data_IF_016793487201
#
_entry.id   IF_016793487201
#
_cell.length_a   1.000
_cell.length_b   1.000
_cell.length_c   1.000
_cell.angle_alpha   90.00
_cell.angle_beta   90.00
_cell.angle_gamma   90.00
#
_symmetry.space_group_name_H-M   'P 1'
#
loop_
_entity.id
_entity.type
_entity.pdbx_description
1 polymer ?
#
# COMPACT_ATOMS: atom_id res chain seq x y z
N UNK A 1 8.07 -1.44 14.27
CA UNK A 1 7.19 -1.31 14.53
C UNK A 1 7.12 0.05 13.86
N UNK A 2 5.65 0.94 13.54
CA UNK A 2 5.51 2.10 13.50
C UNK A 2 5.37 3.31 14.14
N UNK A 3 6.11 4.61 14.02
CA UNK A 3 6.68 5.41 14.43
C UNK A 3 4.96 6.08 14.62
N UNK A 4 4.97 6.87 15.65
CA UNK A 4 3.47 7.39 15.68
C UNK A 4 2.23 6.83 15.09
N UNK A 5 2.18 5.90 14.78
CA UNK A 5 1.45 4.88 13.98
C UNK A 5 0.57 3.73 14.90
N UNK A 6 -0.69 3.03 14.42
CA UNK A 6 -0.83 1.51 15.20
C UNK A 6 0.54 0.56 14.66
N UNK A 7 0.99 0.38 15.63
CA UNK A 7 2.29 -1.18 15.70
C UNK A 7 1.85 -2.05 14.91
N UNK A 8 0.76 -2.70 14.93
CA UNK A 8 -0.44 -3.93 14.54
C UNK A 8 0.05 -3.73 13.24
N UNK A 9 -0.47 -2.72 12.86
CA UNK A 9 -0.30 -2.24 10.77
C UNK A 9 0.36 -1.47 10.39
N UNK A 10 1.26 -1.33 10.99
CA UNK A 10 2.06 0.49 10.67
C UNK A 10 3.62 -0.48 10.84
N UNK A 11 4.44 -0.14 10.07
CA UNK A 11 5.99 -0.05 9.90
C UNK A 11 6.46 1.30 9.53
N UNK A 12 7.64 1.89 10.45
CA UNK A 12 8.40 2.45 9.27
C UNK A 12 9.22 2.52 8.84
N UNK A 13 9.63 2.49 7.89
CA UNK A 13 11.18 2.13 6.91
C UNK A 13 11.97 3.22 7.13
N UNK A 14 13.21 3.26 7.50
CA UNK A 14 14.00 4.54 6.92
C UNK A 14 14.78 4.25 5.41
N UNK A 15 15.16 5.59 4.91
CA UNK A 15 15.31 5.43 3.44
C UNK A 15 17.16 5.91 3.17
N UNK A 16 17.53 5.01 4.11
CA UNK A 16 19.01 5.27 4.13
C UNK A 16 19.51 4.42 3.16
N UNK A 17 19.01 3.73 1.91
CA UNK A 17 19.68 2.95 0.98
C UNK A 17 19.94 1.14 1.23
N UNK A 18 19.82 1.34 2.63
CA UNK A 18 19.61 -0.25 3.41
C UNK A 18 18.56 -1.26 2.52
N UNK A 19 17.31 -0.67 2.35
CA UNK A 19 16.33 -1.66 1.09
C UNK A 19 16.53 -1.39 -0.24
N UNK A 20 16.37 -2.34 -1.43
CA UNK A 20 16.39 -2.26 -2.52
C UNK A 20 15.27 -1.23 -2.99
N UNK A 21 15.28 -0.21 -4.05
CA UNK A 21 14.50 0.56 -4.39
C UNK A 21 13.20 -0.25 -4.56
N UNK A 22 13.45 -1.31 -5.44
CA UNK A 22 12.55 -2.42 -5.72
C UNK A 22 11.30 -2.98 -5.03
N UNK A 23 11.92 -3.23 -4.24
CA UNK A 23 11.68 -3.70 -2.66
C UNK A 23 10.55 -2.18 -1.77
N UNK A 24 11.08 -1.00 -1.41
CA UNK A 24 10.63 -0.24 -1.77
C UNK A 24 9.17 0.13 -2.45
N UNK A 25 9.32 -0.42 -3.68
CA UNK A 25 8.29 -0.24 -4.34
C UNK A 25 7.47 -1.04 -3.99
N UNK A 26 7.70 -2.30 -4.15
CA UNK A 26 6.73 -3.43 -3.44
C UNK A 26 5.61 -3.27 -2.33
N UNK A 27 7.16 -2.31 -1.06
CA UNK A 27 6.07 -2.58 -0.39
C UNK A 27 4.75 -1.37 -0.16
N UNK A 28 5.10 0.15 -0.80
CA UNK A 28 4.19 0.80 -1.21
C UNK A 28 2.92 -0.06 -2.19
N UNK A 29 3.29 -0.83 -3.37
CA UNK A 29 1.97 -1.02 -3.63
C UNK A 29 0.84 -2.48 -2.76
N UNK A 30 1.96 -3.29 -2.05
CA UNK A 30 1.60 -4.05 -1.40
C UNK A 30 0.40 -3.30 -0.12
N UNK A 31 0.83 -2.46 0.67
CA UNK A 31 0.06 -0.88 1.72
C UNK A 31 -0.99 -0.55 1.21
N UNK A 32 -0.96 0.04 -0.13
CA UNK A 32 -2.05 0.46 -0.69
C UNK A 32 -2.87 -0.18 -1.59
N UNK A 33 -2.66 -1.21 -2.30
CA UNK A 33 -3.73 -3.20 -2.00
C UNK A 33 -4.37 -2.90 -0.74
N UNK A 34 -3.80 -3.22 -0.11
CA UNK A 34 -4.28 -3.30 1.86
C UNK A 34 -5.13 -2.79 1.77
N UNK A 35 -5.33 -1.12 2.06
CA UNK A 35 -5.96 0.16 2.12
C UNK A 35 -7.40 -0.10 1.24
N UNK A 36 -6.83 -0.61 0.09
CA UNK A 36 -7.87 -0.68 -1.44
C UNK A 36 -8.71 -1.77 -1.07
N UNK A 37 -8.50 -2.64 -0.61
CA UNK A 37 -9.26 -3.67 -0.36
C UNK A 37 -9.88 -3.70 0.81
N UNK A 38 -9.83 -2.82 1.93
CA UNK A 38 -10.43 -2.19 3.07
C UNK A 38 -11.95 -1.57 2.69
N UNK A 39 -11.59 -0.65 1.38
CA UNK A 39 -12.45 0.15 0.97
C UNK A 39 -13.98 0.10 0.76
N UNK A 40 -15.29 0.26 0.96
CA UNK A 40 -16.49 0.26 0.47
C UNK A 40 -16.37 -0.15 -1.00
N UNK A 41 -17.49 -1.14 -1.58
CA UNK A 41 -17.77 -1.24 -2.81
C UNK A 41 -17.68 -0.16 -4.04
N UNK A 42 -18.41 0.53 -3.41
CA UNK A 42 -18.33 1.59 -4.32
C UNK A 42 -17.14 2.29 -4.33
N UNK A 43 -16.08 2.69 -3.69
CA UNK A 43 -15.26 3.94 -3.78
C UNK A 43 -14.27 2.55 -4.62
N UNK A 44 -14.06 0.97 -3.92
CA UNK A 44 -12.98 0.79 -4.88
C UNK A 44 -13.22 0.22 -6.09
N UNK A 45 -15.11 0.34 -6.60
CA UNK A 45 -15.29 0.28 -8.28
C UNK A 45 -14.56 1.26 -8.74
N UNK A 46 -14.94 2.33 -8.04
CA UNK A 46 -14.50 4.00 -8.72
C UNK A 46 -13.07 4.16 -8.61
N UNK A 47 -12.37 3.29 -8.39
CA UNK A 47 -10.62 3.44 -8.33
C UNK A 47 -10.30 1.98 -9.67
N UNK A 48 -10.96 1.27 -9.60
CA UNK A 48 -10.96 -0.16 -10.35
C UNK A 48 -11.26 0.63 -11.49
N UNK A 49 -12.33 1.36 -12.03
CA UNK A 49 -12.48 1.84 -13.43
C UNK A 49 -11.73 3.10 -13.79
N UNK A 50 -11.31 3.78 -12.52
CA UNK A 50 -10.25 4.88 -12.78
C UNK A 50 -8.89 4.24 -13.42
N UNK A 51 -8.12 3.74 -12.22
CA UNK A 51 -6.54 2.91 -12.45
C UNK A 51 -6.48 1.66 -13.22
N UNK A 52 -7.66 0.92 -13.67
CA UNK A 52 -7.78 -0.75 -13.90
C UNK A 52 -7.10 -1.34 -12.52
N UNK A 53 -7.74 -2.61 -12.75
CA UNK A 53 -8.13 -3.65 -11.67
C UNK A 53 -6.54 -4.25 -11.06
N UNK A 54 -5.95 -4.33 -12.40
CA UNK A 54 -4.36 -5.10 -12.13
C UNK A 54 -3.45 -3.90 -11.69
N UNK A 55 -3.51 -2.81 -11.98
CA UNK A 55 -2.64 -1.48 -11.26
C UNK A 55 -2.86 -1.45 -9.90
N UNK A 56 -4.51 -1.63 -9.50
CA UNK A 56 -4.35 -1.46 -8.10
C UNK A 56 -3.92 -2.77 -7.01
N UNK A 57 -4.09 -3.62 -7.79
CA UNK A 57 -3.39 -5.18 -6.86
C UNK A 57 -2.27 -5.79 -7.43
N UNK A 58 -1.80 -5.27 -8.20
CA UNK A 58 -0.30 -5.94 -8.26
C UNK A 58 0.60 -6.29 -7.01
#
# INVERSE_FOLDING_TARGET
PGYHMNKRHWNTVILDGSVPRGEIERMIDNSYALVVRGLKRSERLGLELRHGREALYR
#
